data_IF_976208425588
#
_entry.id   IF_976208425588
#
_cell.length_a   1.000
_cell.length_b   1.000
_cell.length_c   1.000
_cell.angle_alpha   90.00
_cell.angle_beta   90.00
_cell.angle_gamma   90.00
#
_symmetry.space_group_name_H-M   'P 1'
#
loop_
_entity.id
_entity.type
_entity.pdbx_description
1 polymer ?
#
# COMPACT_ATOMS: atom_id res chain seq x y z
N UNK A 1 11.37 -1.54 2.31
CA UNK A 1 12.19 -1.33 0.45
C UNK A 1 12.20 0.04 0.38
N UNK A 2 13.26 0.74 -0.81
CA UNK A 2 13.42 1.44 -0.93
C UNK A 2 11.54 1.93 -1.71
N UNK A 3 11.93 3.83 -2.06
CA UNK A 3 11.04 4.34 -2.73
C UNK A 3 10.87 3.80 -4.54
N UNK A 4 12.18 3.50 -4.64
CA UNK A 4 12.13 3.44 -6.21
C UNK A 4 11.77 2.02 -6.55
N UNK A 5 11.81 0.64 -5.31
CA UNK A 5 11.42 -0.66 -5.79
C UNK A 5 9.70 -0.85 -5.54
N UNK A 6 8.80 0.36 -4.45
CA UNK A 6 8.13 0.36 -4.54
C UNK A 6 7.37 0.67 -5.58
N UNK A 7 7.93 1.94 -6.50
CA UNK A 7 7.16 2.62 -7.42
C UNK A 7 7.27 1.54 -8.66
N UNK A 8 8.29 0.76 -8.73
CA UNK A 8 8.07 0.10 -10.09
C UNK A 8 6.88 -1.24 -9.52
N UNK A 9 7.45 -1.63 -7.97
CA UNK A 9 5.94 -2.94 -7.87
C UNK A 9 4.68 -2.63 -7.99
N UNK A 10 4.23 -0.65 -7.47
CA UNK A 10 2.79 -0.48 -7.72
C UNK A 10 2.95 -0.08 -9.50
N UNK A 11 3.69 -0.03 -10.25
CA UNK A 11 3.64 0.14 -11.62
C UNK A 11 3.18 -1.24 -12.29
N UNK A 12 4.03 -2.02 -12.15
CA UNK A 12 4.26 -3.73 -12.94
C UNK A 12 2.52 -3.78 -12.24
N UNK A 13 1.91 -3.92 -11.04
CA UNK A 13 0.62 -4.19 -10.42
C UNK A 13 -0.69 -3.61 -11.20
N UNK A 14 -0.40 -1.89 -11.22
CA UNK A 14 -1.52 -1.29 -11.92
C UNK A 14 -1.65 -1.58 -13.59
N UNK A 15 -0.10 -1.93 -14.31
CA UNK A 15 -0.72 -2.39 -15.55
C UNK A 15 -0.86 -3.74 -15.56
N UNK A 16 -0.68 -4.91 -14.67
CA UNK A 16 -1.07 -5.97 -14.45
C UNK A 16 -2.92 -6.12 -14.28
N UNK A 17 -3.12 -5.35 -13.30
CA UNK A 17 -4.80 -5.23 -13.22
C UNK A 17 -5.34 -4.99 -14.36
N UNK A 18 -5.27 -3.69 -15.25
CA UNK A 18 -5.70 -3.63 -16.43
C UNK A 18 -5.97 -4.67 -17.43
N UNK A 19 -5.59 -5.50 -17.32
CA UNK A 19 -5.44 -6.82 -18.00
C UNK A 19 -6.40 -7.94 -17.60
N UNK A 20 -7.05 -7.95 -16.44
CA UNK A 20 -8.20 -8.54 -15.58
C UNK A 20 -9.31 -7.98 -15.86
N UNK A 21 -10.26 -9.09 -16.11
CA UNK A 21 -11.70 -8.23 -16.08
C UNK A 21 -12.23 -8.57 -14.90
N UNK A 22 -12.10 -7.03 -14.57
CA UNK A 22 -12.50 -7.50 -12.83
C UNK A 22 -13.91 -7.52 -12.44
N UNK A 23 -14.88 -8.62 -13.02
CA UNK A 23 -15.66 -9.45 -12.61
C UNK A 23 -15.34 -10.66 -12.85
N UNK A 24 -14.86 -11.47 -14.10
CA UNK A 24 -14.71 -12.74 -14.25
C UNK A 24 -13.37 -12.88 -13.33
N UNK A 25 -12.71 -12.27 -12.98
CA UNK A 25 -11.22 -12.34 -12.74
C UNK A 25 -11.08 -11.69 -11.34
N UNK A 26 -12.29 -11.07 -10.62
CA UNK A 26 -12.23 -10.35 -9.27
C UNK A 26 -11.33 -10.36 -8.28
N UNK A 27 -11.22 -11.46 -7.74
CA UNK A 27 -9.81 -12.15 -6.85
C UNK A 27 -8.99 -11.89 -7.16
N UNK A 28 -8.31 -11.99 -7.90
CA UNK A 28 -7.25 -11.63 -8.75
C UNK A 28 -6.77 -10.31 -8.90
N UNK A 29 -7.67 -9.44 -9.38
CA UNK A 29 -8.09 -8.17 -9.78
C UNK A 29 -8.05 -7.42 -8.51
N UNK A 30 -8.57 -7.76 -7.78
CA UNK A 30 -8.87 -7.58 -6.34
C UNK A 30 -7.23 -7.58 -5.43
N UNK A 31 -6.61 -8.61 -5.04
CA UNK A 31 -5.47 -8.58 -4.66
C UNK A 31 -4.09 -7.91 -5.55
N UNK A 32 -4.67 -7.73 -7.12
CA UNK A 32 -3.63 -7.10 -7.94
C UNK A 32 -3.63 -5.32 -7.30
N UNK A 33 -4.70 -5.12 -7.35
CA UNK A 33 -5.89 -3.65 -6.84
C UNK A 33 -4.91 -3.47 -5.25
N UNK A 34 -5.10 -4.20 -4.03
CA UNK A 34 -4.49 -3.42 -2.92
C UNK A 34 -3.14 -4.22 -2.76
N UNK A 35 -2.63 -4.76 -3.77
CA UNK A 35 -0.85 -4.68 -3.55
C UNK A 35 -0.48 -3.46 -4.38
N UNK A 36 -1.20 -3.05 -5.11
CA UNK A 36 -0.80 -1.84 -6.26
C UNK A 36 -0.83 -0.71 -4.86
N UNK A 37 -1.41 -0.70 -4.24
CA UNK A 37 -2.15 0.45 -3.37
C UNK A 37 -1.51 0.17 -1.95
N UNK A 38 -0.96 -0.82 -1.68
CA UNK A 38 -0.11 -0.63 -0.22
C UNK A 38 1.31 -0.50 -0.84
N UNK A 39 1.87 -0.21 -1.81
CA UNK A 39 3.15 -0.55 -2.57
C UNK A 39 3.07 1.35 -2.29
N UNK A 40 1.88 2.08 -3.22
CA UNK A 40 2.06 3.54 -3.38
C UNK A 40 2.02 4.36 -2.05
N UNK A 41 0.92 3.41 -0.90
CA UNK A 41 0.94 3.67 0.29
C UNK A 41 2.67 3.83 1.25
N UNK A 42 3.37 2.77 0.80
CA UNK A 42 4.69 2.94 1.83
C UNK A 42 5.48 4.07 0.70
N UNK A 43 5.63 4.10 -0.33
CA UNK A 43 6.46 4.90 -1.32
C UNK A 43 5.90 6.11 -1.00
N UNK A 44 4.98 6.44 -0.28
CA UNK A 44 4.31 7.84 -0.28
C UNK A 44 4.79 8.32 1.41
N UNK A 45 4.80 7.15 2.38
CA UNK A 45 5.48 7.25 3.69
C UNK A 45 6.65 7.46 3.87
N UNK A 46 7.35 6.69 2.91
CA UNK A 46 9.45 6.78 2.59
C UNK A 46 8.94 8.61 2.28
N UNK A 47 8.54 9.52 1.47
CA UNK A 47 8.98 10.13 0.62
C UNK A 47 8.32 11.37 1.87
N UNK A 48 7.49 11.20 2.57
CA UNK A 48 7.14 11.60 3.98
C UNK A 48 7.84 11.78 4.71
N UNK A 49 9.11 10.96 5.14
CA UNK A 49 9.91 10.90 5.94
C UNK A 49 9.52 10.18 7.19
N UNK A 50 8.47 9.26 7.16
CA UNK A 50 7.36 8.31 7.70
C UNK A 50 8.44 7.09 8.41
N UNK A 51 8.22 6.58 7.41
CA UNK A 51 9.39 5.28 7.51
C UNK A 51 11.08 5.06 6.55
N UNK A 52 11.40 4.40 7.37
CA UNK A 52 13.08 4.26 6.81
C UNK A 52 13.23 3.23 5.95
N UNK A 53 14.45 3.66 4.51
CA UNK A 53 14.05 2.40 3.52
C UNK A 53 15.67 1.48 4.10
N UNK A 54 15.65 1.52 5.63
CA UNK A 54 16.90 0.33 6.35
C UNK A 54 16.46 -1.05 5.61
N UNK A 55 17.86 -2.02 5.57
CA UNK A 55 17.24 -3.32 5.64
C UNK A 55 16.39 -4.00 6.68
N UNK A 56 15.84 -3.87 7.22
CA UNK A 56 14.95 -4.22 7.97
C UNK A 56 13.00 -4.54 7.44
N UNK A 57 12.75 -5.93 7.70
CA UNK A 57 11.80 -6.41 7.29
C UNK A 57 10.24 -6.31 8.17
N UNK A 58 9.47 -5.00 8.19
CA UNK A 58 8.36 -4.84 9.09
C UNK A 58 7.21 -5.98 8.82
N UNK A 59 7.20 -7.23 9.91
CA UNK A 59 6.60 -7.84 9.90
C UNK A 59 4.86 -7.93 10.32
N UNK A 60 4.74 -7.17 12.08
CA UNK A 60 3.73 -6.27 12.02
C UNK A 60 4.24 -4.51 12.66
N UNK A 61 3.82 -3.88 12.68
CA UNK A 61 3.70 -2.36 13.18
C UNK A 61 4.38 -2.64 14.23
N UNK A 62 5.72 -1.95 14.90
CA UNK A 62 6.25 -1.93 15.68
C UNK A 62 7.45 -3.51 15.84
N UNK A 63 6.93 -4.37 14.69
CA UNK A 63 7.72 -5.48 14.99
C UNK A 63 8.65 -5.05 13.66
N UNK A 64 10.17 -5.82 13.34
CA UNK A 64 10.91 -5.91 12.42
C UNK A 64 11.83 -7.24 12.68
N UNK A 65 12.52 -7.78 11.28
CA UNK A 65 12.58 -8.71 11.35
C UNK A 65 14.14 -8.11 10.50
N UNK A 66 15.61 -8.08 11.51
CA UNK A 66 16.48 -7.09 11.22
C UNK A 66 17.65 -7.86 10.42
N UNK A 67 18.31 -7.93 10.22
CA UNK A 67 19.87 -8.63 9.80
C UNK A 67 20.87 -8.90 10.67
N UNK A 68 21.63 -9.37 11.38
CA UNK A 68 22.71 -9.30 12.37
C UNK A 68 24.27 -9.73 11.96
N UNK A 69 24.77 -9.18 12.45
CA UNK A 69 26.50 -8.90 12.07
C UNK A 69 27.20 -10.27 11.89
N UNK A 70 26.88 -11.22 12.56
CA UNK A 70 27.12 -12.44 12.18
C UNK A 70 26.17 -13.18 11.49
N UNK A 71 25.25 -12.82 10.19
CA UNK A 71 24.70 -12.66 9.38
C UNK A 71 23.23 -13.66 9.58
N UNK A 72 22.86 -14.09 10.91
CA UNK A 72 21.45 -14.57 11.38
C UNK A 72 20.55 -12.94 11.48
N UNK A 73 19.00 -13.61 11.45
CA UNK A 73 18.27 -12.60 11.74
C UNK A 73 17.54 -12.64 12.82
N UNK A 74 16.84 -11.74 13.70
CA UNK A 74 16.62 -11.44 14.78
C UNK A 74 15.46 -9.84 14.71
N UNK A 75 14.46 -10.57 15.42
CA UNK A 75 13.15 -9.43 15.82
C UNK A 75 13.53 -8.53 16.78
N UNK A 76 13.02 -7.33 15.91
CA UNK A 76 13.25 -6.08 16.99
C UNK A 76 12.20 -5.30 16.92
N UNK A 77 11.91 -4.55 18.21
CA UNK A 77 11.26 -3.29 18.25
C UNK A 77 11.51 -1.88 17.58
N UNK A 78 11.00 -1.48 16.74
CA UNK A 78 11.20 -0.16 15.75
C UNK A 78 9.69 0.38 15.52
N UNK A 79 10.06 1.69 15.40
CA UNK A 79 9.23 2.79 14.76
C UNK A 79 8.36 2.26 13.48
N UNK A 80 7.59 2.93 12.96
CA UNK A 80 6.72 2.62 12.29
C UNK A 80 7.80 1.85 10.48
N UNK A 81 7.17 0.93 9.96
CA UNK A 81 7.90 0.57 8.65
C UNK A 81 7.18 0.06 7.42
N UNK A 82 7.64 -0.25 6.68
CA UNK A 82 6.75 -0.98 5.46
C UNK A 82 5.53 -1.31 5.90
N UNK A 83 4.14 -0.95 5.71
CA UNK A 83 2.72 -1.53 5.89
C UNK A 83 2.29 -2.72 5.20
N UNK A 84 2.39 -3.95 5.37
CA UNK A 84 2.13 -5.10 4.73
C UNK A 84 0.79 -5.24 4.39
N UNK A 85 0.13 -4.76 4.65
CA UNK A 85 -1.76 -4.96 4.80
C UNK A 85 -2.39 -3.59 5.01
N UNK A 86 -3.87 -3.25 4.78
CA UNK A 86 -4.42 -2.34 4.43
C UNK A 86 -5.13 -2.18 6.23
N UNK A 87 -5.57 -1.14 6.62
CA UNK A 87 -6.54 -1.31 8.00
C UNK A 87 -5.53 -1.82 9.38
N UNK A 88 -4.22 -1.75 9.24
CA UNK A 88 -3.44 -1.49 10.59
C UNK A 88 -3.81 -0.91 11.89
N UNK A 89 -3.64 -0.90 12.60
CA UNK A 89 -3.79 0.22 13.88
C UNK A 89 -3.08 1.71 12.84
N UNK A 90 -4.11 2.75 13.17
CA UNK A 90 -3.48 3.82 12.77
C UNK A 90 -1.85 4.42 13.06
N UNK A 91 -1.20 5.23 11.95
CA UNK A 91 -0.33 5.16 11.85
C UNK A 91 0.30 6.71 13.48
N UNK A 92 0.59 6.54 14.09
CA UNK A 92 0.49 7.37 15.99
C UNK A 92 1.70 8.39 15.24
N UNK A 93 0.99 10.08 15.59
CA UNK A 93 1.76 11.01 15.45
C UNK A 93 0.81 11.73 14.16
N UNK A 94 1.33 13.23 13.62
CA UNK A 94 1.57 13.80 13.16
C UNK A 94 1.51 13.57 11.68
N UNK A 95 0.72 12.45 11.10
CA UNK A 95 0.40 12.14 9.50
C UNK A 95 -0.09 13.35 8.63
N UNK A 96 0.62 13.93 7.38
CA UNK A 96 -0.41 14.63 6.61
C UNK A 96 -1.26 13.86 5.84
N UNK A 97 -2.51 14.95 6.25
CA UNK A 97 -3.57 15.49 5.58
C UNK A 97 -3.51 14.17 4.47
N UNK A 98 -3.40 14.24 3.26
CA UNK A 98 -2.84 13.82 2.04
C UNK A 98 -2.75 11.97 2.24
N UNK A 99 -1.55 11.44 3.24
CA UNK A 99 -1.71 10.38 3.38
C UNK A 99 -3.26 9.25 3.94
N UNK A 100 -3.68 10.17 5.39
CA UNK A 100 -4.91 9.98 5.80
C UNK A 100 -5.88 9.90 4.81
N UNK A 101 -5.65 10.70 3.82
CA UNK A 101 -6.80 10.58 2.69
C UNK A 101 -6.61 9.03 1.79
N UNK A 102 -5.36 8.91 1.45
CA UNK A 102 -4.81 7.34 0.91
C UNK A 102 -5.38 6.68 2.15
N UNK A 103 -4.80 6.23 2.91
CA UNK A 103 -5.25 5.04 4.20
C UNK A 103 -6.82 5.01 3.97
N UNK A 104 -7.52 6.36 4.43
CA UNK A 104 -9.32 5.83 3.82
C UNK A 104 -9.62 5.62 2.43
N UNK A 105 -8.78 6.20 1.25
CA UNK A 105 -9.08 5.32 0.17
C UNK A 105 -8.85 3.88 -0.31
N UNK A 106 -7.53 3.42 0.64
CA UNK A 106 -7.31 1.61 0.50
C UNK A 106 -8.30 1.15 1.78
N UNK A 107 -8.52 1.46 2.31
CA UNK A 107 -9.63 1.17 3.46
C UNK A 107 -11.02 0.94 2.54
N UNK A 108 -11.25 1.78 1.82
CA UNK A 108 -12.66 1.19 0.86
C UNK A 108 -12.67 0.53 0.11
N UNK A 109 -11.06 0.61 -0.28
CA UNK A 109 -11.31 -1.31 -0.80
C UNK A 109 -10.93 -2.51 -0.41
N UNK A 110 -9.99 -2.48 1.12
CA UNK A 110 -10.44 -3.37 1.95
C UNK A 110 -11.38 -4.09 2.32
N UNK A 111 -12.41 -3.10 2.66
CA UNK A 111 -13.80 -3.25 2.74
C UNK A 111 -14.47 -4.49 2.67
N UNK A 112 -14.24 -4.67 1.33
CA UNK A 112 -14.62 -5.90 0.18
C UNK A 112 -13.51 -6.77 0.12
N UNK A 113 -13.19 -6.77 0.65
CA UNK A 113 -11.85 -7.97 0.82
C UNK A 113 -12.75 -9.21 1.30
N UNK A 114 -13.29 -9.19 2.47
CA UNK A 114 -14.04 -10.26 3.73
C UNK A 114 -15.32 -10.75 3.07
N UNK A 115 -15.91 -9.77 2.53
CA UNK A 115 -17.19 -10.27 2.01
C UNK A 115 -17.15 -10.91 0.36
N UNK A 116 -16.49 -10.50 -0.72
CA UNK A 116 -16.21 -11.12 -1.98
C UNK A 116 -15.00 -11.94 -1.84
N UNK A 117 -14.42 -11.94 -1.12
CA UNK A 117 -13.25 -13.12 -1.26
C UNK A 117 -13.24 -13.95 -0.70
N UNK A 118 -13.23 -14.20 1.02
CA UNK A 118 -13.67 -14.84 1.78
C UNK A 118 -15.07 -15.42 2.35
N UNK A 119 -15.71 -14.26 2.27
CA UNK A 119 -17.06 -14.55 2.14
C UNK A 119 -18.19 -15.04 0.97
N UNK A 120 -19.17 -15.30 1.21
CA UNK A 120 -20.39 -15.38 0.30
C UNK A 120 -20.80 -14.35 -1.13
N UNK A 121 -20.14 -13.32 -0.67
CA UNK A 121 -20.15 -12.05 -1.52
C UNK A 121 -19.77 -12.08 -2.80
N UNK A 122 -21.00 -11.97 -3.84
CA UNK A 122 -20.67 -11.90 -5.12
C UNK A 122 -20.25 -10.37 -5.55
N UNK A 123 -19.08 -10.71 -5.83
CA UNK A 123 -18.55 -9.20 -6.81
C UNK A 123 -19.47 -8.61 -7.68
N UNK A 124 -19.81 -6.93 -7.48
CA UNK A 124 -21.13 -6.24 -8.45
C UNK A 124 -20.06 -5.61 -8.61
N UNK A 125 -21.08 -5.03 -10.11
CA UNK A 125 -20.75 -3.76 -11.32
C UNK A 125 -20.32 -2.40 -10.14
N UNK A 126 -21.23 -2.38 -8.89
CA UNK A 126 -21.17 -1.26 -7.99
C UNK A 126 -19.94 -1.35 -6.95
N UNK A 127 -19.61 -2.31 -6.35
CA UNK A 127 -18.14 -2.70 -5.83
C UNK A 127 -17.33 -2.70 -6.83
N UNK A 128 -17.25 -2.90 -7.87
CA UNK A 128 -16.06 -2.36 -9.10
C UNK A 128 -16.10 -1.10 -9.10
N UNK A 129 -16.72 -0.31 -9.40
CA UNK A 129 -16.63 1.14 -9.84
C UNK A 129 -16.43 2.08 -8.36
N UNK A 130 -17.04 1.41 -7.24
CA UNK A 130 -16.31 2.09 -5.73
C UNK A 130 -15.01 1.96 -5.87
N UNK A 131 -14.39 0.47 -5.94
CA UNK A 131 -13.03 0.23 -5.86
C UNK A 131 -12.15 0.74 -6.99
N UNK A 132 -12.68 0.94 -8.15
CA UNK A 132 -12.06 1.84 -9.33
C UNK A 132 -12.03 3.56 -8.99
N UNK A 133 -12.73 3.59 -8.10
CA UNK A 133 -12.65 5.45 -7.67
C UNK A 133 -11.95 5.70 -7.10
N UNK A 134 -12.03 4.50 -5.27
CA UNK A 134 -10.71 4.34 -4.42
C UNK A 134 -9.55 4.29 -5.17
N UNK A 135 -9.23 3.64 -6.34
CA UNK A 135 -7.67 3.22 -6.58
C UNK A 135 -7.49 4.93 -7.37
N UNK A 136 -8.28 5.01 -7.99
CA UNK A 136 -7.79 6.27 -8.70
C UNK A 136 -7.58 7.78 -7.80
N UNK A 137 -8.34 8.14 -6.50
CA UNK A 137 -7.60 8.43 -5.39
C UNK A 137 -6.33 8.21 -4.90
N UNK A 138 -6.17 6.72 -4.80
CA UNK A 138 -4.66 6.42 -4.41
C UNK A 138 -3.57 6.84 -5.43
N UNK A 139 -4.11 6.38 -6.39
CA UNK A 139 -2.89 6.94 -7.54
C UNK A 139 -3.07 8.38 -7.50
N UNK A 140 -4.12 9.32 -7.43
CA UNK A 140 -3.69 10.58 -7.61
C UNK A 140 -2.87 11.49 -6.26
N UNK A 141 -3.38 10.63 -5.40
CA UNK A 141 -2.04 11.38 -4.24
C UNK A 141 -0.71 11.07 -4.25
N UNK A 142 -0.90 9.73 -4.74
CA UNK A 142 0.74 8.98 -4.77
C UNK A 142 1.85 9.49 -5.60
N UNK A 143 1.07 10.12 -7.23
CA UNK A 143 1.65 10.37 -7.89
C UNK A 143 1.92 11.67 -7.93
N UNK A 144 1.12 13.02 -7.14
CA UNK A 144 1.33 14.43 -6.90
C UNK A 144 2.68 14.13 -5.22
N UNK A 145 2.07 12.91 -4.66
CA UNK A 145 3.91 13.08 -3.57
C UNK A 145 5.00 12.34 -4.29
N UNK A 146 5.00 11.77 -5.13
CA UNK A 146 6.39 11.07 -6.05
C UNK A 146 6.65 12.41 -6.77
N UNK A 147 5.46 13.17 -7.71
CA UNK A 147 5.76 14.54 -8.25
C UNK A 147 6.57 15.53 -8.00
N UNK A 148 6.31 15.95 -6.32
CA UNK A 148 6.61 17.34 -5.61
C UNK A 148 8.06 16.63 -4.70
N UNK A 149 8.63 15.39 -4.42
CA UNK A 149 9.75 15.04 -4.20
C UNK A 149 10.92 14.90 -5.02
N UNK A 150 10.53 14.99 -6.37
CA UNK A 150 11.50 15.17 -7.44
C UNK A 150 11.88 16.50 -7.29
N UNK A 151 11.20 17.69 -7.41
CA UNK A 151 11.47 18.87 -7.16
C UNK A 151 11.97 19.49 -6.11
N UNK A 152 11.68 19.13 -5.13
CA UNK A 152 12.72 19.19 -3.77
C UNK A 152 14.56 18.73 -3.51
N UNK A 153 14.16 18.09 -4.79
CA UNK A 153 15.92 17.18 -4.66
C UNK A 153 16.59 17.89 -5.70
N UNK A 154 16.43 18.70 -6.40
CA UNK A 154 16.81 19.54 -7.63
C UNK A 154 17.14 21.11 -6.79
#
# INVERSE_FOLDING_TARGET
MNIPAHIDKAQRLSALRQRLDPLADFEIWFWTTLTAGTNMLNATLHVAGLTNDDRAFSTIPGVHVVPQADGTYAYTLRGLGDVSHVGWPPIEGAVPAFIRELEVALHTIEQHRDPCIRGYGVPTRAIVEECERAFGTVVSIFTRAIGESRHESR
#
